data_IF_626681044673
#
_entry.id   IF_626681044673
#
_cell.length_a   1.000
_cell.length_b   1.000
_cell.length_c   1.000
_cell.angle_alpha   90.00
_cell.angle_beta   90.00
_cell.angle_gamma   90.00
#
_symmetry.space_group_name_H-M   'P 1'
#
loop_
_entity.id
_entity.type
_entity.pdbx_description
1 polymer ?
#
# COMPACT_ATOMS: atom_id res chain seq x y z
N UNK A 1 46.02 -87.48 14.08
CA UNK A 1 46.49 -86.82 15.47
C UNK A 1 45.35 -85.65 15.88
N UNK A 2 44.12 -85.76 16.17
CA UNK A 2 43.40 -86.97 17.24
C UNK A 2 43.57 -85.86 18.84
N UNK A 3 42.41 -85.36 19.50
CA UNK A 3 42.01 -85.48 20.48
C UNK A 3 42.32 -84.19 21.03
N UNK A 4 41.77 -83.64 22.01
CA UNK A 4 40.29 -83.68 23.02
C UNK A 4 40.03 -82.10 23.45
N UNK A 5 38.63 -81.92 23.70
CA UNK A 5 37.95 -82.17 24.71
C UNK A 5 37.91 -81.16 25.69
N UNK A 6 36.74 -80.05 25.82
CA UNK A 6 35.56 -80.60 26.79
C UNK A 6 35.01 -79.12 27.20
N UNK A 7 33.94 -79.40 26.46
CA UNK A 7 32.32 -79.40 27.20
C UNK A 7 32.39 -78.69 28.34
N UNK A 8 31.29 -77.66 28.61
CA UNK A 8 30.19 -78.40 29.44
C UNK A 8 28.98 -77.70 28.83
N UNK A 9 27.60 -78.07 28.86
CA UNK A 9 26.46 -77.91 28.43
C UNK A 9 25.59 -77.19 29.84
N UNK A 10 24.87 -76.14 29.05
CA UNK A 10 22.91 -76.10 29.22
C UNK A 10 22.55 -75.79 30.56
N UNK A 11 22.14 -75.14 30.60
CA UNK A 11 20.64 -74.96 30.72
C UNK A 11 19.93 -73.86 29.99
N UNK A 12 18.59 -73.27 29.21
CA UNK A 12 17.60 -74.85 29.29
C UNK A 12 16.66 -72.97 29.12
N UNK A 13 16.28 -72.92 28.27
CA UNK A 13 15.22 -71.97 28.03
C UNK A 13 13.67 -72.54 28.32
N UNK A 14 13.21 -72.47 29.43
CA UNK A 14 11.69 -73.01 29.79
C UNK A 14 10.64 -72.11 29.70
N UNK A 15 9.19 -71.87 28.81
CA UNK A 15 7.99 -71.73 28.51
C UNK A 15 7.46 -72.08 29.83
N UNK A 16 7.00 -70.67 30.54
CA UNK A 16 6.17 -70.77 31.71
C UNK A 16 6.91 -70.24 32.97
N UNK A 17 6.85 -69.17 32.85
CA UNK A 17 6.54 -68.50 34.07
C UNK A 17 5.46 -66.77 33.83
N UNK A 18 4.46 -66.83 33.89
CA UNK A 18 3.63 -65.59 34.04
C UNK A 18 3.42 -64.93 35.60
N UNK A 19 3.17 -63.36 34.83
CA UNK A 19 2.91 -62.88 36.55
C UNK A 19 3.75 -62.46 37.88
N UNK A 20 4.49 -62.36 38.13
CA UNK A 20 4.63 -61.21 39.28
C UNK A 20 5.27 -59.96 39.43
N UNK A 21 4.68 -59.31 39.95
CA UNK A 21 4.87 -57.50 40.28
C UNK A 21 6.07 -57.24 40.51
N UNK A 22 7.00 -56.58 39.70
CA UNK A 22 8.41 -55.60 40.42
C UNK A 22 7.99 -54.07 39.44
N UNK A 23 7.61 -53.51 39.94
CA UNK A 23 7.57 -51.78 39.77
C UNK A 23 8.76 -51.33 40.41
N UNK A 24 9.77 -51.05 39.76
CA UNK A 24 10.94 -49.66 39.44
C UNK A 24 11.65 -49.40 38.27
N UNK A 25 11.37 -48.45 37.55
CA UNK A 25 12.48 -47.33 37.23
C UNK A 25 12.58 -47.50 35.47
N UNK A 26 11.60 -47.37 34.81
CA UNK A 26 11.95 -46.93 33.36
C UNK A 26 12.08 -45.07 33.89
N UNK A 27 13.36 -45.01 33.02
CA UNK A 27 13.66 -43.73 33.27
C UNK A 27 12.90 -43.23 31.93
N UNK A 28 11.68 -42.55 31.66
CA UNK A 28 11.27 -41.55 30.45
C UNK A 28 12.25 -40.71 30.41
N UNK A 29 13.54 -41.03 29.55
CA UNK A 29 13.97 -39.95 28.64
C UNK A 29 12.85 -39.22 28.37
N UNK A 30 12.65 -38.15 28.86
CA UNK A 30 11.79 -36.70 28.22
C UNK A 30 12.34 -36.03 27.41
N UNK A 31 12.24 -36.15 25.86
CA UNK A 31 12.72 -35.43 25.03
C UNK A 31 12.46 -34.33 25.40
N UNK A 32 13.03 -32.93 26.16
CA UNK A 32 12.59 -32.00 26.02
C UNK A 32 11.36 -31.56 24.96
N UNK A 33 10.42 -31.70 25.56
CA UNK A 33 9.71 -31.03 24.33
C UNK A 33 9.98 -29.58 23.44
N UNK A 34 9.39 -28.94 22.54
CA UNK A 34 10.07 -28.36 21.87
C UNK A 34 9.57 -27.25 22.86
N UNK A 35 10.64 -26.28 23.27
CA UNK A 35 10.25 -25.14 24.00
C UNK A 35 9.22 -24.28 22.70
N UNK A 36 8.11 -24.26 23.30
CA UNK A 36 7.46 -23.14 22.68
C UNK A 36 7.95 -22.19 22.71
N UNK A 37 8.45 -21.69 21.39
CA UNK A 37 8.96 -20.18 20.93
C UNK A 37 7.84 -19.45 21.51
N UNK A 38 8.41 -18.82 22.55
CA UNK A 38 7.08 -17.28 22.24
C UNK A 38 7.30 -16.70 20.47
N UNK A 39 5.67 -16.85 20.39
CA UNK A 39 5.18 -16.57 18.84
C UNK A 39 6.35 -14.92 18.79
N UNK A 40 7.20 -15.03 18.53
CA UNK A 40 8.14 -13.00 18.65
C UNK A 40 7.38 -12.48 17.45
N UNK A 41 6.45 -12.01 17.74
CA UNK A 41 5.65 -10.79 16.94
C UNK A 41 7.09 -10.90 16.21
N UNK A 42 6.57 -10.64 14.51
CA UNK A 42 7.37 -10.39 13.29
C UNK A 42 7.46 -8.51 13.41
N UNK A 43 9.00 -8.15 13.83
CA UNK A 43 9.35 -6.58 13.73
C UNK A 43 9.43 -6.12 11.96
N UNK A 44 8.60 -5.08 12.00
CA UNK A 44 8.15 -4.21 10.62
C UNK A 44 8.71 -2.89 10.81
N UNK A 45 9.35 -2.64 10.02
CA UNK A 45 9.61 -0.65 10.17
C UNK A 45 8.91 -0.40 8.44
N UNK A 46 8.76 0.79 8.87
CA UNK A 46 8.76 2.08 7.81
C UNK A 46 9.50 2.84 7.72
N UNK A 47 10.49 3.58 7.08
CA UNK A 47 10.58 4.74 6.41
C UNK A 47 10.24 5.62 5.23
N UNK A 48 10.47 6.59 5.84
CA UNK A 48 9.60 7.78 4.95
C UNK A 48 10.03 9.37 4.81
N UNK A 49 10.03 9.40 3.51
CA UNK A 49 11.09 10.57 2.93
C UNK A 49 10.47 11.65 3.57
N UNK A 50 9.55 11.94 3.69
CA UNK A 50 8.99 13.07 3.90
C UNK A 50 7.80 12.79 5.28
N UNK A 51 6.85 13.29 5.76
CA UNK A 51 5.87 13.72 6.63
C UNK A 51 5.07 12.90 6.90
N UNK A 52 4.93 11.78 7.94
CA UNK A 52 3.47 11.13 7.73
C UNK A 52 1.83 11.38 7.36
N UNK A 53 1.65 12.73 7.38
CA UNK A 53 0.74 13.68 6.85
C UNK A 53 0.88 13.76 5.88
N UNK A 54 1.69 13.68 4.51
CA UNK A 54 2.19 13.37 3.03
C UNK A 54 1.13 12.66 2.62
N UNK A 55 -0.12 12.23 1.69
CA UNK A 55 -1.07 11.49 1.69
C UNK A 55 -0.42 10.54 1.30
N UNK A 56 0.84 9.63 0.40
CA UNK A 56 1.29 8.88 0.27
C UNK A 56 1.98 7.88 1.36
N UNK A 57 2.74 8.25 2.07
CA UNK A 57 3.06 8.30 3.07
C UNK A 57 2.28 7.50 4.51
N UNK A 58 1.15 8.54 4.79
CA UNK A 58 -0.07 8.34 5.40
C UNK A 58 -0.71 6.56 5.44
N UNK A 59 -0.75 6.87 3.65
CA UNK A 59 -2.14 5.46 3.39
C UNK A 59 -0.98 3.90 3.66
N UNK A 60 0.25 4.17 3.54
CA UNK A 60 1.33 3.39 4.27
C UNK A 60 1.32 2.83 5.60
N UNK A 61 1.14 4.19 6.18
CA UNK A 61 1.07 4.26 7.72
C UNK A 61 -0.06 3.87 8.25
N UNK A 62 -0.67 4.08 7.71
CA UNK A 62 -2.55 3.52 8.73
C UNK A 62 -2.59 2.30 8.12
N UNK A 63 -2.05 1.48 6.72
CA UNK A 63 -1.91 0.33 6.37
C UNK A 63 -1.25 -0.67 7.53
N UNK A 64 0.11 -0.57 8.15
CA UNK A 64 0.77 -1.06 9.02
C UNK A 64 0.29 -0.87 10.29
N UNK A 65 0.00 0.26 10.98
CA UNK A 65 -0.74 0.16 12.07
C UNK A 65 -2.67 -0.42 12.10
N UNK A 66 -2.72 -0.65 11.18
CA UNK A 66 -4.07 -1.78 10.93
C UNK A 66 -3.34 -3.13 11.23
N UNK A 67 -1.87 -3.67 10.38
CA UNK A 67 -1.72 -4.42 10.49
C UNK A 67 -1.11 -5.30 11.58
N UNK A 68 -0.75 -3.87 12.83
CA UNK A 68 -0.15 -4.36 14.16
C UNK A 68 -1.08 -4.82 14.72
N UNK A 69 -2.60 -4.29 14.46
CA UNK A 69 -3.95 -4.34 15.55
C UNK A 69 -4.49 -5.92 15.03
N UNK A 70 -4.44 -6.46 13.82
CA UNK A 70 -5.21 -7.58 13.16
C UNK A 70 -4.11 -8.68 12.81
N UNK A 71 -2.77 -9.03 12.35
CA UNK A 71 -1.81 -9.56 12.19
C UNK A 71 -0.60 -9.91 13.07
N UNK A 72 -1.00 -9.10 14.42
CA UNK A 72 0.09 -9.07 15.66
C UNK A 72 1.52 -8.75 15.31
N UNK A 73 1.77 -7.78 14.06
CA UNK A 73 3.32 -7.17 13.89
C UNK A 73 3.63 -6.85 15.04
N UNK A 74 5.02 -6.26 15.29
CA UNK A 74 5.48 -5.30 15.91
C UNK A 74 5.69 -4.35 15.22
N UNK A 75 5.06 -2.60 15.02
CA UNK A 75 5.44 -1.77 13.81
C UNK A 75 5.99 -0.67 14.87
N UNK A 76 6.67 -0.16 14.07
CA UNK A 76 7.97 1.10 14.49
C UNK A 76 8.12 1.79 12.73
N UNK A 77 8.24 3.18 12.67
CA UNK A 77 8.69 3.82 11.96
C UNK A 77 9.85 5.51 12.23
N UNK A 78 10.69 5.94 11.26
CA UNK A 78 11.23 6.99 11.09
C UNK A 78 10.79 7.33 9.48
N UNK A 79 10.64 9.16 10.29
CA UNK A 79 9.88 10.12 8.69
C UNK A 79 11.16 11.14 8.93
N UNK A 80 10.52 12.02 7.76
CA UNK A 80 11.86 12.86 7.64
C UNK A 80 12.89 12.82 7.22
N UNK A 81 13.05 11.29 6.44
CA UNK A 81 14.33 10.68 6.51
C UNK A 81 15.28 11.31 5.79
N UNK A 82 16.24 12.38 5.57
CA UNK A 82 17.22 12.62 3.63
C UNK A 82 17.76 11.16 2.96
N UNK A 83 17.69 11.76 2.06
CA UNK A 83 18.43 10.85 1.44
C UNK A 83 20.09 10.44 1.67
N UNK A 84 20.46 11.24 2.29
CA UNK A 84 22.29 11.41 2.97
C UNK A 84 21.87 9.87 4.48
N UNK A 85 20.76 10.22 4.62
CA UNK A 85 20.94 9.25 5.76
C UNK A 85 20.05 8.01 5.54
N UNK A 86 19.14 7.98 4.56
CA UNK A 86 18.27 6.48 4.29
C UNK A 86 19.43 5.19 4.44
N UNK A 87 20.70 5.03 4.00
CA UNK A 87 21.18 3.97 4.16
C UNK A 87 21.42 3.49 5.74
N UNK A 88 21.78 4.58 6.48
CA UNK A 88 21.96 4.15 7.44
C UNK A 88 20.86 3.77 8.50
N UNK A 89 19.71 4.80 8.40
CA UNK A 89 18.50 4.16 8.87
C UNK A 89 17.89 2.66 8.36
N UNK A 90 18.39 2.50 7.39
CA UNK A 90 17.94 0.90 6.67
C UNK A 90 19.17 0.15 7.76
N UNK A 91 19.92 0.22 7.57
CA UNK A 91 20.91 -0.55 8.58
C UNK A 91 20.75 -0.57 10.15
N UNK A 92 19.90 1.00 10.67
CA UNK A 92 19.90 0.53 12.28
C UNK A 92 18.49 -0.17 12.26
N UNK A 93 17.62 -0.77 11.14
CA UNK A 93 16.41 -1.39 11.55
C UNK A 93 16.90 -3.04 11.05
N UNK A 94 17.52 -3.09 10.31
CA UNK A 94 17.74 -4.18 10.04
C UNK A 94 18.74 -4.76 10.97
N UNK A 95 20.22 -4.31 11.88
CA UNK A 95 20.68 -4.51 12.36
C UNK A 95 19.89 -4.52 13.91
N UNK A 96 18.88 -4.16 14.37
CA UNK A 96 17.64 -3.90 14.77
C UNK A 96 16.55 -5.34 15.11
N UNK A 97 17.29 -6.00 14.23
CA UNK A 97 16.30 -7.24 13.79
C UNK A 97 15.02 -7.27 13.11
N UNK A 98 14.82 -5.92 12.22
CA UNK A 98 13.58 -6.24 11.56
C UNK A 98 13.48 -7.10 10.70
N UNK A 99 12.23 -7.56 10.67
CA UNK A 99 12.26 -8.98 9.33
C UNK A 99 11.45 -7.66 7.86
N UNK A 100 10.88 -7.02 8.11
CA UNK A 100 10.41 -6.29 6.81
C UNK A 100 10.49 -4.86 7.13
N UNK A 101 11.26 -4.37 6.05
CA UNK A 101 11.49 -2.88 6.17
C UNK A 101 10.65 -2.21 4.60
N UNK A 102 9.70 -1.27 4.88
CA UNK A 102 8.96 -0.84 3.84
C UNK A 102 8.75 0.37 3.87
N UNK A 103 8.27 1.79 3.16
CA UNK A 103 7.97 3.00 3.05
C UNK A 103 8.34 3.45 1.74
N UNK A 104 8.76 4.41 1.19
CA UNK A 104 8.92 5.43 0.19
C UNK A 104 10.27 5.40 0.04
N UNK A 105 11.13 5.03 -1.53
CA UNK A 105 12.54 5.51 -1.91
C UNK A 105 13.17 6.08 -2.91
N UNK A 106 11.92 7.00 -3.55
CA UNK A 106 12.35 7.30 -4.18
C UNK A 106 13.24 7.91 -4.64
N UNK A 107 13.69 8.77 -3.76
CA UNK A 107 14.66 10.56 -4.00
C UNK A 107 16.76 9.20 -3.25
N UNK A 108 16.08 8.06 -2.72
CA UNK A 108 17.23 7.59 -2.34
C UNK A 108 17.25 5.95 -2.54
N UNK A 109 16.35 5.87 -4.21
CA UNK A 109 16.37 4.42 -4.75
C UNK A 109 17.80 4.03 -4.90
N UNK A 110 18.65 4.63 -5.38
CA UNK A 110 20.58 3.96 -5.68
C UNK A 110 20.70 3.13 -4.26
N UNK A 111 20.86 4.35 -2.86
CA UNK A 111 21.30 3.58 -1.74
C UNK A 111 20.71 2.68 -1.23
N UNK A 112 19.30 2.98 -1.52
CA UNK A 112 18.37 1.47 -0.89
C UNK A 112 18.77 0.10 -1.40
N UNK A 113 19.03 0.08 -2.56
CA UNK A 113 19.06 -1.32 -2.92
C UNK A 113 20.22 -1.51 -2.87
N UNK A 114 21.85 -0.70 -2.58
CA UNK A 114 23.04 -0.91 -2.37
C UNK A 114 23.16 -1.42 -0.92
N UNK A 115 22.18 -0.74 0.13
CA UNK A 115 22.53 -1.13 1.39
C UNK A 115 21.48 -2.48 1.56
N UNK A 116 20.27 -3.02 0.93
CA UNK A 116 19.65 -4.49 0.55
C UNK A 116 19.93 -5.67 1.02
N UNK A 117 21.47 -5.58 -0.42
CA UNK A 117 22.47 -6.19 -0.62
C UNK A 117 22.97 -6.55 0.48
N UNK A 118 23.40 -5.78 1.58
CA UNK A 118 24.37 -5.81 2.61
C UNK A 118 23.30 -6.82 3.70
N UNK A 119 22.13 -6.86 3.79
CA UNK A 119 21.19 -7.31 4.86
C UNK A 119 20.13 -8.52 3.67
N UNK A 120 20.69 -9.69 3.52
CA UNK A 120 19.88 -10.73 2.32
C UNK A 120 19.21 -11.17 3.19
N UNK A 121 18.87 -11.31 4.67
CA UNK A 121 17.74 -11.74 5.51
C UNK A 121 16.83 -10.85 6.22
N UNK A 122 16.71 -9.43 5.10
CA UNK A 122 15.54 -8.63 5.59
C UNK A 122 14.82 -8.54 4.43
N UNK A 123 13.60 -8.30 4.60
CA UNK A 123 12.55 -8.23 3.23
C UNK A 123 12.57 -6.83 3.10
N UNK A 124 12.82 -6.12 2.03
CA UNK A 124 12.86 -4.85 1.69
C UNK A 124 11.68 -4.44 0.73
N UNK A 125 10.63 -3.63 0.86
CA UNK A 125 9.94 -3.38 0.17
C UNK A 125 9.51 -2.06 0.05
N UNK A 126 9.75 -1.28 -1.37
CA UNK A 126 9.76 0.24 -1.29
C UNK A 126 8.77 0.42 -2.16
N UNK A 127 8.17 2.11 -2.27
CA UNK A 127 7.63 3.16 -3.57
C UNK A 127 9.21 2.88 -4.31
N UNK A 128 9.19 2.53 -5.80
CA UNK A 128 9.98 2.75 -6.90
C UNK A 128 9.64 2.90 -7.97
N UNK A 129 10.13 3.81 -8.75
CA UNK A 129 9.84 4.09 -9.74
C UNK A 129 11.28 2.71 -10.74
N UNK A 130 11.54 2.01 -10.09
CA UNK A 130 12.39 0.81 -10.97
C UNK A 130 11.59 -0.69 -9.94
N UNK A 131 12.13 -1.47 -11.04
CA UNK A 131 11.55 -2.80 -10.70
C UNK A 131 12.57 -3.27 -9.83
N UNK A 132 11.85 -4.52 -9.60
CA UNK A 132 12.25 -5.21 -8.13
C UNK A 132 13.10 -5.72 -8.49
N UNK A 133 14.44 -5.83 -6.99
CA UNK A 133 15.68 -6.40 -7.15
C UNK A 133 16.39 -7.35 -6.23
N UNK A 134 16.31 -8.51 -7.01
CA UNK A 134 16.83 -9.40 -6.08
C UNK A 134 18.22 -9.70 -5.19
N UNK A 135 18.15 -10.18 -3.85
CA UNK A 135 17.19 -11.49 -3.60
C UNK A 135 16.14 -11.05 -2.73
N UNK A 136 15.55 -9.98 -2.40
CA UNK A 136 15.12 -9.35 -1.33
C UNK A 136 14.92 -8.06 -1.12
N UNK A 137 14.82 -7.44 -2.44
CA UNK A 137 14.08 -6.29 -2.73
C UNK A 137 12.84 -6.21 -3.42
N UNK A 138 11.48 -6.42 -2.79
CA UNK A 138 10.34 -5.79 -3.39
C UNK A 138 10.12 -4.09 -3.73
N UNK A 139 9.19 -4.14 -4.49
CA UNK A 139 8.90 -2.42 -4.80
C UNK A 139 6.97 -2.70 -4.82
N UNK A 140 6.47 -1.18 -5.14
CA UNK A 140 5.24 -1.42 -5.33
C UNK A 140 4.89 0.62 -6.08
N UNK A 141 4.01 0.29 -6.36
CA UNK A 141 3.19 1.61 -6.69
C UNK A 141 1.78 1.71 -6.79
N UNK A 142 1.20 3.21 -6.85
CA UNK A 142 -0.29 3.45 -6.29
C UNK A 142 -0.65 3.34 -7.96
N UNK A 143 -1.51 1.99 -8.10
CA UNK A 143 -2.13 1.83 -9.04
C UNK A 143 -3.61 2.64 -9.02
N UNK A 144 -4.11 3.57 -8.55
CA UNK A 144 -5.48 4.32 -8.07
C UNK A 144 -5.70 4.86 -9.28
N UNK A 145 -5.22 4.98 -10.67
CA UNK A 145 -5.98 5.49 -11.84
C UNK A 145 -7.59 4.84 -12.11
N UNK A 146 -8.03 3.92 -11.89
CA UNK A 146 -9.53 3.31 -11.66
C UNK A 146 -10.18 3.84 -10.88
N UNK A 147 -10.17 4.31 -9.62
CA UNK A 147 -11.52 5.11 -9.29
C UNK A 147 -11.11 6.36 -9.35
N UNK A 148 -9.43 7.21 -9.70
CA UNK A 148 -9.61 8.30 -9.93
C UNK A 148 -10.27 8.60 -11.69
N UNK A 149 -10.19 8.08 -12.35
CA UNK A 149 -11.46 7.71 -13.83
C UNK A 149 -13.16 8.05 -13.27
N UNK A 150 -13.34 7.02 -12.09
CA UNK A 150 -14.37 7.09 -11.57
C UNK A 150 -15.09 8.96 -11.29
N UNK A 151 -13.90 8.97 -10.43
CA UNK A 151 -14.07 10.49 -9.86
C UNK A 151 -13.93 11.50 -11.18
N UNK A 152 -13.08 11.38 -11.98
CA UNK A 152 -13.44 12.32 -13.13
C UNK A 152 -14.74 12.32 -13.76
N UNK A 153 -15.13 11.32 -14.01
CA UNK A 153 -17.13 10.50 -14.29
C UNK A 153 -18.24 11.52 -13.63
N UNK A 154 -17.47 11.92 -12.38
CA UNK A 154 -18.31 12.77 -10.84
C UNK A 154 -18.20 14.10 -11.74
N UNK A 155 -17.21 14.46 -11.46
CA UNK A 155 -16.62 15.78 -11.80
C UNK A 155 -17.10 16.28 -13.27
N UNK A 156 -17.20 15.53 -14.14
CA UNK A 156 -17.74 15.72 -15.36
C UNK A 156 -19.38 16.21 -15.26
N UNK A 157 -19.73 15.20 -15.00
CA UNK A 157 -21.38 15.51 -14.66
C UNK A 157 -21.77 16.20 -13.97
N UNK A 158 -20.98 16.48 -12.64
CA UNK A 158 -21.36 17.92 -11.67
C UNK A 158 -20.85 19.00 -12.23
N UNK A 159 -19.63 19.10 -12.92
CA UNK A 159 -19.52 20.82 -13.63
C UNK A 159 -20.51 21.41 -14.29
N UNK A 160 -21.18 22.64 -13.64
CA UNK A 160 -22.32 23.27 -14.68
C UNK A 160 -21.14 24.56 -15.62
N UNK A 161 -19.80 24.86 -15.20
CA UNK A 161 -18.76 25.56 -16.33
C UNK A 161 -17.79 24.73 -17.37
N UNK A 162 -18.52 23.74 -17.56
CA UNK A 162 -17.87 22.83 -18.24
C UNK A 162 -16.55 22.51 -18.03
N UNK A 163 -16.27 23.27 -17.14
CA UNK A 163 -14.75 22.99 -16.69
C UNK A 163 -13.57 22.49 -15.70
N UNK A 164 -13.00 21.73 -15.74
CA UNK A 164 -12.51 21.01 -14.35
C UNK A 164 -11.29 21.09 -14.03
N UNK A 165 -10.55 21.12 -12.99
CA UNK A 165 -9.75 21.14 -12.59
C UNK A 165 -8.65 20.32 -11.70
N UNK A 166 -7.34 19.95 -11.77
CA UNK A 166 -6.37 19.80 -11.00
C UNK A 166 -5.20 19.95 -10.35
N UNK A 167 -4.96 20.21 -9.50
CA UNK A 167 -3.32 20.76 -8.84
C UNK A 167 -2.77 19.86 -8.47
N UNK A 168 -1.71 19.66 -8.35
CA UNK A 168 -0.75 18.27 -8.54
C UNK A 168 0.50 18.50 -7.80
N UNK A 169 1.27 17.70 -7.42
CA UNK A 169 2.66 18.51 -6.69
C UNK A 169 3.35 18.03 -7.82
N UNK A 170 4.18 17.01 -9.20
CA UNK A 170 4.81 17.31 -10.06
C UNK A 170 4.68 16.49 -11.06
N UNK A 171 5.22 16.78 -12.36
CA UNK A 171 4.68 16.08 -13.61
C UNK A 171 5.85 14.75 -13.33
N UNK A 172 5.29 13.56 -12.66
CA UNK A 172 5.94 12.52 -12.77
C UNK A 172 5.25 11.63 -13.07
N UNK A 173 5.52 10.25 -13.94
CA UNK A 173 4.53 9.21 -14.56
C UNK A 173 3.19 8.94 -13.41
N UNK A 174 4.01 8.68 -12.17
CA UNK A 174 2.44 8.15 -11.14
C UNK A 174 1.46 9.52 -11.15
N UNK A 175 1.78 10.76 -10.55
CA UNK A 175 0.92 11.66 -10.41
C UNK A 175 0.31 11.94 -11.99
N UNK A 176 0.82 12.04 -13.38
CA UNK A 176 0.34 11.93 -14.72
C UNK A 176 -0.67 11.04 -14.43
N UNK A 177 -0.48 9.62 -14.61
CA UNK A 177 -1.54 8.43 -14.52
C UNK A 177 -2.53 9.34 -13.57
N UNK A 178 -2.29 9.57 -12.62
CA UNK A 178 -3.64 9.86 -11.64
C UNK A 178 -5.00 11.01 -12.54
N UNK A 179 -4.24 12.21 -13.10
CA UNK A 179 -4.82 13.55 -13.26
C UNK A 179 -4.89 12.99 -14.38
N UNK A 180 -4.43 12.02 -15.67
CA UNK A 180 -4.84 12.05 -16.86
C UNK A 180 -6.38 11.19 -16.75
N UNK A 181 -6.23 9.98 -15.62
CA UNK A 181 -7.22 8.69 -15.58
C UNK A 181 -8.61 9.83 -15.60
N UNK A 182 -8.42 11.02 -14.17
CA UNK A 182 -9.28 11.82 -13.52
C UNK A 182 -9.76 12.64 -14.68
N UNK A 183 -9.04 13.32 -15.80
CA UNK A 183 -9.43 14.02 -17.17
C UNK A 183 -9.74 12.92 -18.53
N UNK A 184 -9.51 11.84 -18.48
CA UNK A 184 -10.33 11.00 -19.25
C UNK A 184 -11.61 10.23 -18.65
N UNK A 185 -12.01 10.15 -17.54
CA UNK A 185 -13.47 9.86 -16.52
C UNK A 185 -14.37 11.10 -17.34
N UNK A 186 -13.72 12.17 -17.33
CA UNK A 186 -14.98 13.48 -16.92
C UNK A 186 -14.90 13.71 -18.54
N UNK A 187 -14.12 13.33 -19.59
CA UNK A 187 -14.00 13.23 -20.88
C UNK A 187 -15.25 12.81 -21.06
N UNK A 188 -15.44 11.27 -20.66
CA UNK A 188 -15.89 10.44 -21.03
C UNK A 188 -17.73 10.94 -20.86
N UNK A 189 -17.91 11.50 -20.17
CA UNK A 189 -19.50 11.74 -19.84
C UNK A 189 -19.58 13.19 -20.12
N UNK A 190 -18.26 14.21 -20.31
CA UNK A 190 -18.82 15.65 -21.02
C UNK A 190 -17.60 15.56 -22.10
N UNK A 191 -18.33 15.09 -23.22
CA UNK A 191 -16.68 15.30 -24.81
C UNK A 191 -16.32 16.88 -24.54
N UNK A 192 -17.06 18.04 -24.23
CA UNK A 192 -16.51 19.27 -24.48
C UNK A 192 -16.03 19.53 -22.94
N UNK A 193 -15.71 18.76 -22.31
CA UNK A 193 -15.41 19.65 -20.54
C UNK A 193 -13.64 19.89 -21.13
N UNK A 194 -13.44 20.91 -20.74
CA UNK A 194 -12.05 21.79 -20.30
C UNK A 194 -11.58 21.38 -18.99
N UNK A 195 -10.16 20.66 -19.50
CA UNK A 195 -9.22 20.62 -18.47
C UNK A 195 -8.34 21.81 -17.64
N UNK A 196 -8.02 21.93 -16.67
CA UNK A 196 -6.88 23.08 -16.20
C UNK A 196 -6.13 22.11 -15.01
N UNK A 197 -5.05 22.39 -15.23
CA UNK A 197 -3.79 21.15 -14.89
C UNK A 197 -2.87 22.39 -13.97
N UNK A 198 -2.31 22.68 -12.75
CA UNK A 198 -1.05 23.31 -12.13
C UNK A 198 -0.14 22.22 -11.43
N UNK A 199 1.22 22.51 -11.36
CA UNK A 199 2.23 21.13 -10.76
C UNK A 199 2.57 22.22 -10.03
N UNK A 200 2.68 21.99 -8.43
CA UNK A 200 3.16 23.11 -7.12
C UNK A 200 4.60 22.57 -7.22
N UNK A 201 5.11 22.08 -7.94
CA UNK A 201 6.85 21.48 -7.70
C UNK A 201 7.17 21.36 -6.38
N UNK A 202 6.29 20.14 -5.89
CA UNK A 202 6.51 20.09 -4.48
C UNK A 202 5.38 18.81 -4.02
N UNK A 203 5.99 17.72 -3.26
CA UNK A 203 5.42 16.53 -2.48
C UNK A 203 4.11 17.10 -1.41
N UNK A 204 4.77 18.04 -0.68
CA UNK A 204 3.88 18.93 0.38
C UNK A 204 4.81 20.68 0.54
N UNK A 205 3.14 21.04 -0.12
CA UNK A 205 3.27 22.33 0.30
C UNK A 205 1.74 22.94 0.08
N UNK A 206 1.39 22.53 1.05
CA UNK A 206 -0.27 23.10 1.01
C UNK A 206 -1.08 24.78 1.13
N UNK A 207 0.11 25.93 1.19
CA UNK A 207 -0.10 26.81 1.40
C UNK A 207 0.17 27.44 -0.34
N UNK A 208 0.96 26.72 -1.23
CA UNK A 208 1.41 26.44 -2.41
C UNK A 208 0.22 26.04 -3.70
N UNK A 209 -0.53 24.76 -3.24
CA UNK A 209 -1.69 24.56 -3.68
C UNK A 209 -2.76 25.00 -3.74
N UNK A 210 -2.98 25.60 -2.30
CA UNK A 210 -4.33 26.75 -2.25
C UNK A 210 -4.06 27.92 -3.30
N UNK A 211 -3.22 28.43 -3.03
CA UNK A 211 -2.88 29.83 -4.04
C UNK A 211 -3.34 29.13 -5.90
N UNK A 212 -2.72 27.75 -6.21
CA UNK A 212 -2.59 27.35 -7.59
C UNK A 212 -3.88 26.81 -7.56
N UNK A 213 -4.63 26.36 -6.74
CA UNK A 213 -6.43 26.30 -6.60
C UNK A 213 -6.93 27.10 -6.78
N UNK A 214 -7.17 28.59 -6.56
CA UNK A 214 -7.74 29.39 -6.33
C UNK A 214 -7.60 29.98 -7.48
N UNK A 215 -6.64 30.12 -8.49
CA UNK A 215 -6.11 30.63 -9.81
C UNK A 215 -6.90 30.14 -10.76
N UNK A 216 -7.01 28.64 -10.71
CA UNK A 216 -7.72 27.97 -11.32
C UNK A 216 -9.18 28.11 -11.61
N UNK A 217 -10.02 28.46 -9.95
CA UNK A 217 -11.13 28.52 -9.83
C UNK A 217 -11.37 29.78 -10.70
N UNK A 218 -10.67 30.55 -10.07
CA UNK A 218 -10.95 32.36 -10.72
C UNK A 218 -11.12 32.06 -12.19
N UNK A 219 -10.24 31.31 -12.93
CA UNK A 219 -9.87 31.02 -13.80
C UNK A 219 -11.54 30.15 -14.88
N UNK A 220 -12.50 29.52 -14.35
CA UNK A 220 -13.74 29.08 -13.79
C UNK A 220 -13.57 27.83 -13.86
N UNK A 221 -13.07 26.63 -13.25
CA UNK A 221 -13.23 25.27 -12.57
C UNK A 221 -13.97 25.49 -11.58
N UNK A 222 -14.84 24.77 -11.96
CA UNK A 222 -16.05 24.67 -10.79
C UNK A 222 -16.14 22.89 -10.19
N UNK A 223 -15.18 22.25 -10.67
CA UNK A 223 -14.55 20.62 -10.09
C UNK A 223 -13.74 20.55 -9.78
N UNK A 224 -12.63 20.59 -8.49
CA UNK A 224 -10.79 20.34 -8.48
C UNK A 224 -11.15 18.95 -8.09
N UNK A 225 -9.88 18.57 -8.54
CA UNK A 225 -9.07 16.85 -8.03
C UNK A 225 -7.99 17.70 -7.43
N UNK A 226 -8.07 17.59 -5.80
CA UNK A 226 -7.30 17.81 -5.30
C UNK A 226 -5.89 16.54 -4.30
N UNK A 227 -5.55 16.72 -5.70
CA UNK A 227 -4.24 15.92 -5.73
C UNK A 227 -3.39 15.94 -4.52
N UNK A 228 -3.24 17.35 -3.92
CA UNK A 228 -2.83 17.75 -2.71
C UNK A 228 -3.60 18.46 -1.84
N UNK A 229 -3.04 18.04 -0.60
CA UNK A 229 -3.76 19.18 0.69
C UNK A 229 -3.17 21.07 0.22
N UNK A 230 -4.68 21.85 0.85
CA UNK A 230 -4.64 23.00 0.35
C UNK A 230 -5.39 23.39 -0.51
N UNK A 231 -5.49 22.71 -1.78
CA UNK A 231 -6.58 22.35 -2.85
C UNK A 231 -8.24 22.40 -1.85
N UNK A 232 -8.55 21.57 -1.43
CA UNK A 232 -9.52 21.54 -0.61
C UNK A 232 -10.10 22.57 0.33
N UNK A 233 -8.93 23.18 0.68
CA UNK A 233 -9.21 24.38 1.27
C UNK A 233 -9.61 25.59 -0.06
N UNK A 234 -8.87 25.65 -0.54
CA UNK A 234 -9.93 26.44 -1.25
C UNK A 234 -10.61 26.58 -1.99
N UNK A 235 -11.22 25.35 -2.25
CA UNK A 235 -12.80 24.37 -2.56
C UNK A 235 -13.82 24.87 -1.64
N UNK A 236 -13.62 25.17 -0.43
CA UNK A 236 -14.43 25.12 0.66
C UNK A 236 -14.54 26.81 0.44
N UNK A 237 -13.69 27.48 0.71
CA UNK A 237 -13.57 29.18 0.77
C UNK A 237 -14.09 29.45 -0.49
N UNK A 238 -14.17 28.60 -2.05
CA UNK A 238 -15.07 28.95 -2.81
C UNK A 238 -16.22 28.83 -3.57
N UNK A 239 -16.87 27.52 -2.27
CA UNK A 239 -17.55 26.96 -2.35
C UNK A 239 -18.12 26.36 -4.02
N UNK A 240 -16.61 25.61 -4.10
CA UNK A 240 -16.88 24.91 -5.69
C UNK A 240 -17.07 23.41 -5.20
N UNK A 241 -16.92 22.54 -6.02
CA UNK A 241 -16.62 20.76 -5.47
C UNK A 241 -15.57 20.26 -6.02
N UNK A 242 -14.47 19.38 -4.85
CA UNK A 242 -13.72 19.31 -4.81
C UNK A 242 -13.47 17.38 -4.90
N UNK A 243 -13.08 16.78 -5.42
CA UNK A 243 -12.52 15.31 -5.46
C UNK A 243 -10.93 15.04 -4.30
N UNK A 244 -11.25 14.13 -3.44
CA UNK A 244 -10.05 14.18 -2.98
C UNK A 244 -8.98 13.42 -3.43
N UNK A 245 -7.94 12.77 -2.91
CA UNK A 245 -6.79 12.18 -3.42
C UNK A 245 -6.79 11.17 -2.48
N UNK A 246 -5.63 9.83 -2.74
CA UNK A 246 -5.08 8.73 -2.05
C UNK A 246 -5.84 8.27 -0.79
N UNK A 247 -6.98 9.03 -0.27
CA UNK A 247 -7.68 8.86 1.44
C UNK A 247 -8.54 9.90 1.47
N UNK A 248 -9.77 9.21 2.15
CA UNK A 248 -11.13 9.70 2.37
C UNK A 248 -11.01 11.27 3.20
N UNK A 249 -11.24 12.11 2.16
CA UNK A 249 -10.68 13.73 2.85
C UNK A 249 -11.97 14.46 3.34
N UNK A 250 -12.98 13.43 3.28
CA UNK A 250 -14.88 14.44 3.23
C UNK A 250 -14.93 15.11 4.60
N UNK A 251 -13.61 14.76 5.55
CA UNK A 251 -13.86 15.14 6.71
C UNK A 251 -13.38 17.20 6.64
N UNK A 252 -12.74 17.36 5.66
CA UNK A 252 -11.77 18.29 5.41
C UNK A 252 -12.77 19.50 4.90
N UNK A 253 -14.00 19.24 4.03
CA UNK A 253 -14.88 20.06 3.55
C UNK A 253 -16.04 19.18 3.08
N UNK A 254 -16.92 18.87 4.33
CA UNK A 254 -17.98 17.77 4.35
C UNK A 254 -18.92 18.02 3.41
N UNK A 255 -19.29 19.68 2.71
CA UNK A 255 -20.47 20.00 1.90
C UNK A 255 -19.91 20.36 0.13
N UNK A 256 -18.38 20.12 0.46
CA UNK A 256 -17.92 20.33 -1.24
C UNK A 256 -16.58 19.05 -1.16
N UNK A 257 -16.20 18.44 -0.45
CA UNK A 257 -15.75 16.90 -1.56
C UNK A 257 -16.37 16.04 -1.72
N UNK A 258 -16.73 15.41 -2.60
CA UNK A 258 -18.21 14.57 -2.85
C UNK A 258 -17.67 13.08 -2.98
N UNK A 259 -16.31 12.77 -3.06
CA UNK A 259 -15.78 11.94 -2.83
C UNK A 259 -13.85 11.69 -3.55
N UNK A 260 -13.22 10.82 -3.74
CA UNK A 260 -12.29 10.95 -4.45
C UNK A 260 -11.64 9.11 -4.53
N UNK A 261 -10.40 9.05 -5.27
CA UNK A 261 -9.43 7.91 -4.81
C UNK A 261 -8.71 7.58 -3.77
N UNK A 262 -9.16 6.16 -2.95
CA UNK A 262 -8.69 5.59 -2.13
C UNK A 262 -7.58 4.67 -2.51
N UNK A 263 -6.41 5.31 -1.76
CA UNK A 263 -5.43 4.08 -2.35
C UNK A 263 -5.44 2.96 -0.81
N UNK A 264 -5.52 1.69 -0.57
CA UNK A 264 -5.76 0.74 0.62
C UNK A 264 -4.25 -0.08 0.44
N UNK A 265 -3.53 0.42 1.31
CA UNK A 265 -2.07 -0.24 1.28
C UNK A 265 -2.19 -1.98 2.20
N UNK A 266 -3.44 -1.86 2.44
CA UNK A 266 -3.17 -3.02 3.26
C UNK A 266 -2.88 -4.15 2.78
N UNK A 267 -3.64 -4.38 1.15
CA UNK A 267 -3.55 -6.08 0.44
C UNK A 267 -1.70 -5.99 0.02
N UNK A 268 -0.81 -5.09 0.35
CA UNK A 268 0.62 -4.99 -0.09
C UNK A 268 1.17 -5.43 1.20
N UNK A 269 0.54 -4.80 2.29
CA UNK A 269 1.13 -5.00 3.51
C UNK A 269 1.17 -6.00 4.27
N UNK A 270 -0.58 -7.14 3.68
CA UNK A 270 -0.53 -8.07 4.31
C UNK A 270 0.54 -9.31 3.51
N UNK A 271 -0.06 -9.30 2.16
CA UNK A 271 1.00 -10.21 1.60
C UNK A 271 2.25 -10.27 1.80
N UNK A 272 2.96 -8.96 2.08
CA UNK A 272 4.94 -9.04 2.36
C UNK A 272 4.63 -9.24 3.24
N UNK A 273 3.49 -9.64 4.74
CA UNK A 273 3.50 -10.28 6.09
C UNK A 273 3.55 -11.52 6.09
N UNK A 274 2.71 -12.22 5.05
CA UNK A 274 2.49 -13.08 5.22
C UNK A 274 3.55 -14.56 4.27
N UNK A 275 4.40 -13.20 3.18
CA UNK A 275 5.16 -14.15 2.56
C UNK A 275 6.51 -13.79 3.54
N UNK A 276 6.96 -13.10 4.47
CA UNK A 276 7.84 -13.07 5.56
C UNK A 276 7.89 -13.95 6.73
N UNK A 277 6.31 -14.17 7.23
CA UNK A 277 6.39 -15.21 8.10
C UNK A 277 6.22 -16.31 7.53
N UNK A 278 6.24 -16.86 6.57
CA UNK A 278 6.37 -17.92 5.82
C UNK A 278 7.93 -17.99 5.04
N UNK A 279 8.96 -17.21 5.59
CA UNK A 279 10.06 -17.21 5.02
C UNK A 279 10.70 -17.43 3.79
N UNK A 280 9.61 -16.99 2.57
CA UNK A 280 9.38 -17.33 1.44
C UNK A 280 9.37 -15.48 0.75
N UNK A 281 9.36 -14.79 1.23
CA UNK A 281 9.65 -13.54 0.56
C UNK A 281 10.51 -13.69 -0.52
N UNK A 282 10.30 -12.92 -1.91
CA UNK A 282 11.53 -12.72 -2.77
C UNK A 282 11.31 -11.24 -3.10
N UNK A 283 12.14 -10.66 -4.47
CA UNK A 283 12.15 -9.57 -4.83
C UNK A 283 10.86 -9.49 -5.89
N UNK A 284 9.67 -8.82 -5.88
CA UNK A 284 8.55 -8.95 -6.84
C UNK A 284 8.33 -7.57 -6.43
N UNK A 285 7.76 -7.01 -7.52
CA UNK A 285 6.54 -6.22 -8.04
C UNK A 285 5.38 -6.37 -7.69
N UNK A 286 4.67 -5.45 -6.58
CA UNK A 286 3.29 -5.78 -5.06
C UNK A 286 2.44 -4.53 -6.27
N UNK A 287 2.58 -3.88 -7.25
CA UNK A 287 1.83 -2.93 -7.85
C UNK A 287 0.61 -3.10 -7.98
N UNK A 288 0.69 -4.57 -8.29
CA UNK A 288 -1.12 -4.95 -8.85
C UNK A 288 -2.02 -4.97 -7.54
N UNK A 289 -1.37 -4.98 -6.20
CA UNK A 289 -2.44 -5.33 -5.20
C UNK A 289 -2.95 -3.93 -4.69
N UNK A 290 -2.45 -2.74 -5.73
CA UNK A 290 -3.00 -1.27 -4.99
C UNK A 290 -4.29 -1.18 -6.16
N UNK A 291 -4.90 -2.32 -7.10
CA UNK A 291 -6.10 -1.76 -7.75
C UNK A 291 -6.78 -2.01 -7.34
N UNK A 292 -8.34 -1.84 -8.04
CA UNK A 292 -9.76 -1.91 -7.09
C UNK A 292 -9.74 -3.42 -7.05
N UNK A 293 -9.44 -4.67 -8.49
CA UNK A 293 -10.03 -5.92 -8.33
C UNK A 293 -9.16 -6.88 -7.79
N UNK A 294 -8.19 -6.21 -6.75
CA UNK A 294 -7.15 -6.68 -5.86
C UNK A 294 -7.69 -6.04 -4.04
N UNK A 295 -8.78 -4.95 -4.51
CA UNK A 295 -9.36 -4.25 -2.85
C UNK A 295 -7.94 -3.10 -2.63
N UNK A 296 -6.86 -3.01 -3.02
CA UNK A 296 -5.77 -1.63 -2.92
C UNK A 296 -6.70 -0.80 -3.24
N UNK A 297 -7.65 -0.08 -4.13
CA UNK A 297 -8.03 0.94 -4.23
C UNK A 297 -9.53 0.64 -4.45
N UNK A 298 -10.40 2.58 -3.75
CA UNK A 298 -11.78 2.02 -4.03
C UNK A 298 -11.79 3.84 -4.43
N UNK A 299 -13.30 3.67 -4.48
CA UNK A 299 -13.84 5.18 -4.49
C UNK A 299 -14.41 5.69 -2.84
N UNK A 300 -14.11 6.41 -2.35
CA UNK A 300 -14.25 6.78 -1.08
C UNK A 300 -16.36 7.13 -1.19
N UNK A 301 -16.59 6.84 0.20
CA UNK A 301 -18.32 7.14 0.54
C UNK A 301 -18.48 8.58 0.12
N UNK A 302 -19.52 8.28 -0.58
CA UNK A 302 -20.26 9.97 -1.06
C UNK A 302 -20.54 11.05 0.17
N UNK A 303 -20.65 9.71 1.46
CA UNK A 303 -20.91 10.75 2.87
C UNK A 303 -22.06 11.87 2.42
N UNK A 304 -22.30 13.10 2.52
CA UNK A 304 -23.59 13.79 2.69
C UNK A 304 -23.68 13.80 1.30
N UNK A 305 -22.98 13.50 0.00
CA UNK A 305 -23.33 13.75 -1.18
C UNK A 305 -24.12 12.42 -1.30
N UNK A 306 -24.43 11.34 -0.43
CA UNK A 306 -25.36 10.38 -0.82
C UNK A 306 -26.64 10.45 -1.37
N UNK A 307 -26.84 11.92 -0.20
CA UNK A 307 -28.25 12.44 -0.57
C UNK A 307 -28.61 13.62 -1.53
N UNK A 308 -27.74 13.98 -2.12
CA UNK A 308 -27.47 14.99 -2.91
C UNK A 308 -27.23 14.70 -4.08
N UNK A 309 -26.35 13.81 -4.89
CA UNK A 309 -25.62 13.13 -6.19
C UNK A 309 -26.73 12.93 -6.71
N UNK A 310 -26.95 13.40 -7.88
CA UNK A 310 -28.23 12.73 -8.68
C UNK A 310 -27.75 11.03 -9.09
N UNK A 311 -29.16 10.84 -9.08
CA UNK A 311 -29.47 9.56 -9.20
C UNK A 311 -28.69 8.33 -10.20
N UNK A 312 -28.99 9.01 -11.44
CA UNK A 312 -27.94 9.06 -12.68
C UNK A 312 -26.78 8.98 -12.57
N UNK A 313 -26.06 9.88 -12.05
CA UNK A 313 -24.60 9.96 -11.63
C UNK A 313 -23.67 8.82 -10.73
N UNK A 314 -24.88 8.45 -9.75
CA UNK A 314 -24.27 6.85 -9.13
C UNK A 314 -24.32 5.95 -10.08
N UNK A 315 -25.68 5.79 -10.06
CA UNK A 315 -25.71 4.38 -11.52
C UNK A 315 -25.15 4.53 -12.43
N UNK A 316 -24.37 5.66 -13.00
CA UNK A 316 -23.67 5.54 -14.19
C UNK A 316 -22.18 5.43 -13.35
N UNK A 317 -21.95 5.57 -12.35
CA UNK A 317 -20.37 5.45 -11.74
C UNK A 317 -20.41 4.14 -10.93
N UNK A 318 -21.37 3.59 -10.70
CA UNK A 318 -21.90 2.02 -9.89
C UNK A 318 -21.55 0.85 -11.19
N UNK A 319 -21.99 1.40 -12.38
CA UNK A 319 -22.13 0.59 -13.59
C UNK A 319 -20.55 0.56 -14.07
N UNK A 320 -19.73 1.41 -14.33
CA UNK A 320 -18.61 1.76 -14.88
C UNK A 320 -17.57 0.72 -14.01
N UNK A 321 -17.75 0.93 -12.55
CA UNK A 321 -17.03 0.38 -11.61
C UNK A 321 -17.39 -1.01 -11.74
N UNK A 322 -18.39 -1.84 -12.06
CA UNK A 322 -18.62 -3.28 -12.02
C UNK A 322 -17.55 -3.70 -13.44
N UNK A 323 -18.28 -2.74 -14.60
CA UNK A 323 -17.02 -2.75 -15.83
C UNK A 323 -16.06 -3.43 -15.41
N UNK A 324 -15.37 -2.46 -14.46
CA UNK A 324 -13.77 -2.16 -14.11
C UNK A 324 -13.38 -3.15 -13.70
N UNK A 325 -14.00 -3.59 -12.66
CA UNK A 325 -13.99 -4.72 -11.94
C UNK A 325 -13.93 -6.42 -12.52
N UNK A 326 -14.88 -6.00 -13.48
CA UNK A 326 -15.67 -7.59 -14.08
C UNK A 326 -14.31 -7.82 -15.52
N UNK A 327 -13.04 -6.57 -15.56
CA UNK A 327 -12.43 -6.61 -16.80
C UNK A 327 -12.94 -6.41 -17.93
N UNK A 328 -14.37 -5.83 -18.09
CA UNK A 328 -15.01 -5.76 -19.54
C UNK A 328 -14.88 -4.23 -19.47
N UNK A 329 -14.24 -3.60 -18.91
CA UNK A 329 -13.92 -2.30 -19.07
C UNK A 329 -12.11 -1.78 -18.72
N UNK A 330 -10.88 -1.60 -19.20
CA UNK A 330 -9.98 -1.27 -18.74
C UNK A 330 -9.83 0.63 -18.84
N UNK A 331 -9.41 1.01 -17.40
CA UNK A 331 -9.01 2.37 -17.68
C UNK A 331 -7.59 2.41 -18.36
N UNK A 332 -7.12 3.35 -19.41
CA UNK A 332 -6.19 3.67 -20.06
C UNK A 332 -4.93 4.10 -19.49
N UNK A 333 -4.23 3.65 -18.82
CA UNK A 333 -2.76 4.57 -18.33
C UNK A 333 -2.25 5.12 -19.22
N UNK A 334 -2.51 6.59 -19.12
CA UNK A 334 -1.61 7.83 -19.48
C UNK A 334 -0.77 8.54 -18.54
N UNK A 335 0.78 8.16 -18.69
CA UNK A 335 1.84 8.82 -18.11
C UNK A 335 2.32 10.34 -18.35
N UNK A 336 2.03 10.64 -19.53
CA UNK A 336 2.59 11.85 -19.98
C UNK A 336 1.98 13.20 -19.29
N UNK A 337 2.72 14.12 -19.37
CA UNK A 337 2.40 15.32 -18.47
C UNK A 337 0.93 15.86 -19.08
N UNK A 338 0.26 16.04 -18.36
CA UNK A 338 -1.36 17.03 -18.93
C UNK A 338 -0.90 18.24 -19.27
N UNK A 339 -1.80 18.68 -20.43
CA UNK A 339 -1.60 20.12 -20.21
C UNK A 339 -3.24 20.82 -20.23
N UNK A 340 -3.02 21.78 -20.12
CA UNK A 340 -4.47 22.55 -19.55
C UNK A 340 -4.72 22.98 -21.51
N UNK A 341 -6.17 23.31 -21.17
CA UNK A 341 -7.20 23.70 -22.70
C UNK A 341 -6.95 24.99 -22.77
#
# INVERSE_FOLDING_TARGET
MENERSKTQRAGLSRRSVLELGALGLAATVLPGAAFAKDKKLKVAAIFATPIEEPWDNQIHVALQKAEKELGIEYKWSEKVQTADFSRVMREYAQGGYQLVLGDAFAAERESRRTAKQFPKTAWLFGSGAGPAEPNFGVFDNWIHEPAYLSGMIAGKMSKSGTVGAVAAMGIPEVNRLVNAFFAGAKEVNPNVKKKVAFIGSFFDPPKAKEAAVAQIDAGVDVIYAERFGVIEAAVEKKIFAISNMSDQSSLGPDTVITGPVWDMYPTVEQAIKLVKAGVFTAQDYGDFSRMAKGGSYLAPYHKFDKTLPADVKELVEKKKAEILEGNFRVDVDENTPVSD
#
